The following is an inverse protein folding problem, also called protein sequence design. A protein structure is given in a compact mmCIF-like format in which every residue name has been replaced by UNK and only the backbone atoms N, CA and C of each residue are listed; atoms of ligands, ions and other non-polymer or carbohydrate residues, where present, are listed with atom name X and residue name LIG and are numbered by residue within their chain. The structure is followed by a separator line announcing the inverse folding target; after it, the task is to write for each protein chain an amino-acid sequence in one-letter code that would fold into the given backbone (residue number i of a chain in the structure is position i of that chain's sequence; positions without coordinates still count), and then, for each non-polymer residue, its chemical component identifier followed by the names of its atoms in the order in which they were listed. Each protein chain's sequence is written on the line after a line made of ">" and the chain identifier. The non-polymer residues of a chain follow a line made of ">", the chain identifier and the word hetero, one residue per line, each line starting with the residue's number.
data_IF_909163560703
#
_entry.id   IF_909163560703
#
_cell.length_a   1.000
_cell.length_b   1.000
_cell.length_c   1.000
_cell.angle_alpha   90.00
_cell.angle_beta   90.00
_cell.angle_gamma   90.00
#
_symmetry.space_group_name_H-M   'P 1'
#
loop_
_entity.id
_entity.type
_entity.pdbx_description
1 polymer ?
#
# COMPACT_ATOMS: atom_id res chain seq x y z
N UNK A 1 -6.00 -24.51 15.96
CA UNK A 1 -6.37 -24.18 14.89
C UNK A 1 -6.05 -22.81 14.82
N UNK A 2 -4.97 -22.71 13.59
CA UNK A 2 -4.76 -21.39 13.48
C UNK A 2 -6.00 -21.50 12.28
N UNK A 3 -5.80 -19.66 12.30
CA UNK A 3 -7.52 -19.18 11.50
C UNK A 3 -6.80 -18.99 10.37
N UNK A 4 -7.31 -19.58 9.30
CA UNK A 4 -6.45 -19.30 7.70
C UNK A 4 -6.95 -17.37 8.09
N UNK A 5 -6.17 -16.42 8.09
CA UNK A 5 -6.48 -15.08 7.64
C UNK A 5 -6.72 -14.85 6.34
N UNK A 6 -7.70 -14.80 6.07
CA UNK A 6 -8.50 -14.55 4.70
C UNK A 6 -7.25 -13.26 4.03
N UNK A 7 -6.27 -13.94 3.11
CA UNK A 7 -5.56 -12.99 2.47
C UNK A 7 -5.55 -11.77 1.55
N UNK A 8 -5.69 -10.16 2.39
CA UNK A 8 -5.90 -8.94 2.03
C UNK A 8 -5.05 -8.83 -0.10
N UNK A 9 -5.62 -8.87 -0.80
CA UNK A 9 -5.18 -8.26 -1.84
C UNK A 9 -4.38 -6.52 -1.39
N UNK A 10 -3.01 -6.96 -1.56
CA UNK A 10 -2.08 -6.13 -1.18
C UNK A 10 -1.27 -5.39 -2.59
N UNK A 11 -1.66 -6.25 -3.22
CA UNK A 11 -0.67 -6.12 -4.83
C UNK A 11 -1.85 -5.52 -5.96
N UNK A 12 -1.73 -4.56 -6.29
CA UNK A 12 -2.83 -3.59 -7.56
C UNK A 12 -2.21 -3.71 -8.70
N UNK A 13 -2.75 -3.81 -9.59
CA UNK A 13 -2.44 -3.24 -10.92
C UNK A 13 -2.78 -1.80 -11.30
N UNK A 14 -1.51 -1.17 -11.97
CA UNK A 14 -1.78 0.29 -12.05
C UNK A 14 -1.26 1.05 -10.86
N UNK A 15 -1.42 2.38 -11.07
CA UNK A 15 -1.60 3.34 -10.15
C UNK A 15 -1.98 3.01 -9.00
N UNK A 16 -1.70 3.36 -7.75
CA UNK A 16 -3.36 3.29 -6.67
C UNK A 16 -3.71 5.11 -6.89
N UNK A 17 -5.76 4.87 -7.08
CA UNK A 17 -6.40 6.09 -7.25
C UNK A 17 -6.08 6.72 -5.53
N UNK A 18 -6.07 8.54 -5.64
CA UNK A 18 -6.49 9.03 -4.78
C UNK A 18 -7.73 8.64 -3.89
N UNK A 19 -8.61 8.55 -4.64
CA UNK A 19 -10.16 8.58 -3.98
C UNK A 19 -10.38 6.70 -3.36
N UNK A 20 -9.68 5.72 -4.31
CA UNK A 20 -9.43 4.55 -3.45
C UNK A 20 -9.11 4.70 -1.89
N UNK A 21 -7.94 6.23 -1.34
CA UNK A 21 -7.32 6.21 -0.44
C UNK A 21 -8.30 6.94 0.42
N UNK A 22 -9.15 7.87 -0.18
CA UNK A 22 -10.19 8.93 0.85
C UNK A 22 -11.06 7.70 1.05
N UNK A 23 -11.49 6.73 0.44
CA UNK A 23 -12.74 5.93 0.76
C UNK A 23 -12.26 5.01 1.83
N UNK A 24 -11.05 4.42 1.64
CA UNK A 24 -10.49 3.37 2.54
C UNK A 24 -10.58 4.28 4.09
N UNK A 25 -10.21 5.53 4.11
CA UNK A 25 -10.27 6.82 5.30
C UNK A 25 -11.72 6.32 5.76
N UNK A 26 -12.42 6.80 4.87
CA UNK A 26 -14.20 6.99 5.04
C UNK A 26 -14.95 5.86 5.87
N UNK A 27 -14.26 4.84 5.20
CA UNK A 27 -14.62 3.01 6.01
C UNK A 27 -14.31 2.96 7.22
N UNK A 28 -13.94 3.96 7.95
CA UNK A 28 -13.72 4.03 9.39
C UNK A 28 -14.36 4.64 10.08
N UNK A 29 -15.31 5.48 9.69
CA UNK A 29 -16.35 6.39 10.36
C UNK A 29 -17.24 5.93 11.48
N UNK A 30 -17.19 4.78 11.41
CA UNK A 30 -18.20 3.88 12.61
C UNK A 30 -17.37 2.81 13.36
N UNK A 31 -16.09 3.25 13.12
CA UNK A 31 -14.85 2.63 14.35
C UNK A 31 -14.37 3.53 15.17
N UNK A 32 -15.44 3.80 16.43
CA UNK A 32 -15.37 5.00 17.46
C UNK A 32 -14.05 4.08 18.46
N UNK A 33 -13.13 3.27 18.38
CA UNK A 33 -11.84 3.18 18.88
C UNK A 33 -10.97 4.07 17.78
N UNK A 34 -11.00 4.30 16.68
CA UNK A 34 -9.99 4.52 16.24
C UNK A 34 -9.90 6.13 16.06
N UNK A 35 -9.12 6.56 16.88
CA UNK A 35 -8.84 8.33 17.30
C UNK A 35 -8.27 9.37 15.70
N UNK A 36 -7.45 8.18 14.98
CA UNK A 36 -5.91 9.04 14.53
C UNK A 36 -5.55 7.73 13.15
N UNK A 37 -5.35 8.37 11.72
CA UNK A 37 -5.17 7.59 10.59
C UNK A 37 -3.28 8.01 10.55
N UNK A 38 -2.24 7.30 10.35
CA UNK A 38 -1.10 7.71 9.70
C UNK A 38 -0.80 7.00 8.42
N UNK A 39 -0.66 7.88 7.99
CA UNK A 39 -0.74 7.48 6.04
C UNK A 39 0.71 7.78 5.86
N UNK A 40 1.16 6.73 4.59
CA UNK A 40 2.41 7.35 3.97
C UNK A 40 1.99 6.92 2.74
N UNK A 41 2.55 7.89 1.38
CA UNK A 41 2.27 7.33 0.18
C UNK A 41 3.29 7.84 -0.32
N UNK A 42 3.83 6.25 -1.35
CA UNK A 42 4.86 6.90 -2.34
C UNK A 42 4.16 7.19 -3.36
N UNK A 43 5.08 8.72 -4.02
CA UNK A 43 4.31 8.95 -5.17
C UNK A 43 6.00 9.49 -6.11
N UNK A 44 5.77 8.52 -7.68
CA UNK A 44 6.96 8.60 -8.51
C UNK A 44 7.28 9.67 -8.66
N UNK A 45 8.38 10.03 -8.69
CA UNK A 45 8.66 11.71 -8.80
C UNK A 45 9.08 11.81 -10.25
N UNK A 46 9.43 12.88 -10.89
CA UNK A 46 9.96 13.70 -11.58
C UNK A 46 11.43 13.58 -11.84
N UNK A 47 11.87 12.93 -11.53
CA UNK A 47 13.31 13.09 -11.37
C UNK A 47 13.81 13.22 -12.65
N UNK A 48 15.30 13.71 -12.70
CA UNK A 48 16.22 13.56 -14.28
C UNK A 48 17.53 12.36 -13.70
N UNK A 49 17.49 11.51 -14.94
CA UNK A 49 18.56 10.43 -14.41
C UNK A 49 19.36 10.53 -15.86
N UNK A 50 20.83 10.97 -15.79
CA UNK A 50 22.01 10.59 -17.16
C UNK A 50 21.13 11.58 -18.15
N UNK A 51 20.72 12.68 -17.91
CA UNK A 51 20.04 13.94 -18.99
C UNK A 51 18.45 13.44 -19.42
N UNK A 52 18.08 12.31 -18.93
CA UNK A 52 16.63 12.14 -19.26
C UNK A 52 15.76 11.87 -18.17
N UNK A 53 14.34 12.76 -18.67
CA UNK A 53 13.18 12.63 -17.60
C UNK A 53 13.02 11.37 -17.02
N UNK A 54 12.80 11.04 -15.93
CA UNK A 54 11.70 9.82 -15.84
C UNK A 54 10.55 9.84 -16.22
N UNK A 55 9.74 9.12 -16.67
CA UNK A 55 7.86 9.11 -17.06
C UNK A 55 7.39 8.40 -16.17
N UNK A 56 7.92 6.95 -15.84
CA UNK A 56 7.44 6.01 -14.63
C UNK A 56 8.02 5.45 -14.32
N UNK A 57 7.57 4.14 -13.50
CA UNK A 57 8.13 3.33 -12.77
C UNK A 57 7.54 2.22 -13.04
N UNK A 58 7.81 0.94 -13.78
CA UNK A 58 7.58 -0.19 -14.00
C UNK A 58 7.62 -0.83 -12.84
N UNK A 59 7.09 -1.72 -11.81
CA UNK A 59 6.72 -2.45 -10.96
C UNK A 59 6.37 -3.87 -11.16
N UNK A 60 7.22 -4.95 -10.66
CA UNK A 60 7.20 -5.92 -11.18
C UNK A 60 7.33 -6.75 -9.72
N UNK A 61 6.72 -8.04 -9.12
CA UNK A 61 7.08 -8.92 -8.05
C UNK A 61 6.14 -10.67 -8.17
N UNK A 62 7.39 -11.10 -7.68
CA UNK A 62 7.13 -12.76 -7.43
C UNK A 62 5.82 -12.29 -6.38
N UNK A 63 4.72 -12.33 -6.94
CA UNK A 63 3.18 -11.96 -6.15
C UNK A 63 3.37 -13.08 -4.87
N UNK A 64 3.57 -14.02 -4.62
CA UNK A 64 3.17 -14.75 -3.68
C UNK A 64 3.72 -14.63 -2.14
N UNK A 65 5.14 -14.42 -2.92
CA UNK A 65 6.29 -14.25 -1.88
C UNK A 65 6.14 -12.74 -1.14
N UNK A 66 5.81 -11.65 -2.15
CA UNK A 66 5.19 -10.26 -1.93
C UNK A 66 4.51 -10.29 -0.58
N UNK A 67 3.16 -11.03 -1.57
CA UNK A 67 2.04 -11.18 -0.66
C UNK A 67 1.97 -11.82 1.18
N UNK A 68 2.85 -12.47 1.04
CA UNK A 68 3.62 -13.26 2.16
C UNK A 68 4.25 -12.39 3.22
N UNK A 69 5.37 -11.41 2.67
CA UNK A 69 6.27 -10.95 3.51
C UNK A 69 5.58 -9.87 3.59
N UNK A 70 4.53 -9.49 3.13
CA UNK A 70 3.62 -7.53 3.25
C UNK A 70 2.64 -8.40 4.52
N UNK A 71 2.10 -9.25 4.64
CA UNK A 71 1.38 -10.20 6.13
C UNK A 71 2.40 -9.97 7.03
N UNK A 72 3.42 -10.68 6.97
CA UNK A 72 4.33 -10.93 8.23
C UNK A 72 4.39 -9.61 8.80
N UNK A 73 5.13 -8.41 7.73
CA UNK A 73 5.22 -6.97 8.14
C UNK A 73 4.28 -6.48 9.16
N UNK A 74 2.93 -6.84 8.53
CA UNK A 74 1.62 -6.22 9.41
C UNK A 74 1.49 -6.96 10.70
N UNK A 75 1.22 -8.21 10.50
CA UNK A 75 1.98 -8.92 11.75
C UNK A 75 2.70 -8.67 12.89
N UNK A 76 4.16 -8.27 12.75
CA UNK A 76 5.21 -7.60 13.02
C UNK A 76 4.73 -5.95 13.71
N UNK A 77 4.00 -5.27 12.78
CA UNK A 77 3.47 -4.01 13.39
C UNK A 77 2.43 -4.10 14.42
N UNK A 78 1.30 -5.15 14.32
CA UNK A 78 0.80 -5.13 15.20
C UNK A 78 1.20 -6.04 16.74
N UNK A 79 2.22 -6.94 16.79
CA UNK A 79 3.40 -7.29 17.50
C UNK A 79 3.65 -6.21 18.71
N UNK A 80 4.29 -4.84 17.72
CA UNK A 80 5.12 -4.28 18.78
C UNK A 80 4.32 -2.82 18.84
N UNK A 81 2.97 -2.40 18.25
CA UNK A 81 2.38 -1.23 18.39
C UNK A 81 0.96 -1.67 18.60
N UNK A 82 -0.05 -0.67 19.22
CA UNK A 82 -1.60 -0.62 19.77
C UNK A 82 -2.02 -0.26 18.20
N UNK A 83 -2.03 -0.40 17.47
CA UNK A 83 -2.90 -0.47 15.69
C UNK A 83 -3.79 -1.59 15.91
N UNK A 84 -4.93 -0.58 15.54
CA UNK A 84 -6.30 -1.31 15.64
C UNK A 84 -6.63 -2.18 14.40
N UNK A 85 -5.99 -1.22 13.23
CA UNK A 85 -6.19 -1.54 11.70
C UNK A 85 -5.20 -0.87 10.79
N UNK A 86 -4.37 -1.62 9.77
CA UNK A 86 -3.54 -1.05 8.81
C UNK A 86 -4.04 -1.69 7.47
N UNK A 87 -3.63 -1.02 6.14
CA UNK A 87 -3.61 -1.37 5.32
C UNK A 87 -2.35 -1.20 4.17
N UNK A 88 -2.02 -2.59 2.85
CA UNK A 88 -0.35 -2.06 2.78
C UNK A 88 -1.58 -2.35 1.44
N UNK A 89 -0.61 -1.40 0.48
CA UNK A 89 -1.12 -1.19 -0.72
C UNK A 89 0.20 -1.06 -1.67
N UNK A 90 0.62 -1.67 -2.52
CA UNK A 90 1.18 -1.67 -3.55
C UNK A 90 1.40 -2.02 -5.14
N UNK A 91 1.34 -0.76 -6.17
CA UNK A 91 1.50 -1.40 -7.27
C UNK A 91 2.19 -2.60 -8.22
N UNK A 92 1.51 -2.43 -9.08
CA UNK A 92 2.09 -3.30 -10.15
C UNK A 92 1.89 -2.71 -11.55
N UNK A 93 3.03 -2.93 -12.46
CA UNK A 93 3.20 -2.42 -14.23
C UNK A 93 3.72 -0.94 -13.63
N UNK A 94 2.97 -0.36 -14.82
CA UNK A 94 3.52 1.14 -15.10
C UNK A 94 2.76 1.87 -14.40
N UNK A 95 3.52 3.10 -13.17
CA UNK A 95 3.47 4.32 -12.70
C UNK A 95 3.76 5.03 -13.17
N UNK A 96 3.34 5.91 -13.81
CA UNK A 96 3.69 7.63 -14.30
C UNK A 96 4.20 8.59 -13.31
N UNK A 97 5.06 9.63 -13.68
CA UNK A 97 5.42 10.29 -12.85
C UNK A 97 4.43 11.21 -12.00
N UNK A 98 4.07 12.00 -11.04
CA UNK A 98 2.89 11.73 -9.87
C UNK A 98 2.15 11.47 -9.03
N UNK A 99 2.00 9.85 -10.06
CA UNK A 99 0.83 8.95 -9.85
C UNK A 99 1.58 8.18 -8.28
N UNK A 100 0.58 7.49 -7.58
CA UNK A 100 0.85 7.20 -5.99
C UNK A 100 1.09 5.59 -6.43
N UNK A 101 1.96 5.31 -6.21
CA UNK A 101 2.64 3.17 -6.10
C UNK A 101 1.93 2.65 -5.08
#
# INVERSE_FOLDING_TARGET
>A
METVKKKRKTLIEGPIQPSFIADSIAKHNTKTDIGAHAIFLGQVRADEKNGKAVKGIDYSAYHEMAENILAEIREQIFSQYPVICMHIYHSLGMVKVGEIS
#
